data_IF_120610024627
#
_entry.id   IF_120610024627
#
_cell.length_a   1.000
_cell.length_b   1.000
_cell.length_c   1.000
_cell.angle_alpha   90.00
_cell.angle_beta   90.00
_cell.angle_gamma   90.00
#
_symmetry.space_group_name_H-M   'P 1'
#
loop_
_entity.id
_entity.type
_entity.pdbx_description
1 polymer ?
#
# COMPACT_ATOMS: atom_id res chain seq x y z
N UNK A 1 4.47 -8.46 0.72
CA UNK A 1 4.66 -9.24 -0.27
C UNK A 1 4.65 -8.92 -1.70
N UNK A 2 5.27 -9.19 -2.92
CA UNK A 2 5.29 -7.96 -4.07
C UNK A 2 5.31 -9.20 -4.78
N UNK A 3 4.12 -9.47 -5.82
CA UNK A 3 3.25 -10.03 -6.92
C UNK A 3 3.88 -9.36 -8.38
N UNK A 4 5.06 -9.79 -9.28
CA UNK A 4 5.35 -8.90 -10.43
C UNK A 4 4.88 -10.56 -11.48
N UNK A 5 4.76 -10.02 -12.51
CA UNK A 5 4.77 -10.81 -13.52
C UNK A 5 4.00 -10.03 -14.67
N UNK A 6 4.05 -10.69 -16.00
CA UNK A 6 3.67 -10.14 -17.50
C UNK A 6 1.72 -10.44 -17.12
N UNK A 7 0.61 -9.73 -17.49
CA UNK A 7 -0.64 -9.09 -17.34
C UNK A 7 -1.04 -10.67 -17.81
N UNK A 8 -2.17 -11.07 -17.31
CA UNK A 8 -2.93 -11.98 -17.14
C UNK A 8 -2.34 -13.33 -16.74
N UNK A 9 -1.69 -13.70 -15.50
CA UNK A 9 -1.22 -14.24 -14.84
C UNK A 9 -2.17 -14.49 -13.58
N UNK A 10 -2.90 -13.59 -13.46
CA UNK A 10 -4.12 -13.77 -12.44
C UNK A 10 -3.30 -13.85 -11.20
N UNK A 11 -2.12 -12.68 -11.15
CA UNK A 11 -1.74 -12.25 -9.78
C UNK A 11 -2.81 -11.59 -9.03
N UNK A 12 -3.51 -9.89 -9.37
CA UNK A 12 -4.43 -9.63 -8.88
C UNK A 12 -5.77 -10.48 -8.04
N UNK A 13 -6.27 -11.41 -8.79
CA UNK A 13 -6.55 -12.74 -7.97
C UNK A 13 -6.35 -13.22 -6.91
N UNK A 14 -4.53 -13.88 -6.99
CA UNK A 14 -3.91 -14.54 -6.25
C UNK A 14 -3.73 -13.63 -5.11
N UNK A 15 -3.52 -12.52 -4.59
CA UNK A 15 -3.27 -11.22 -3.82
C UNK A 15 -4.49 -11.59 -3.19
N UNK A 16 -5.80 -11.43 -3.65
CA UNK A 16 -7.38 -11.21 -3.35
C UNK A 16 -7.56 -12.67 -2.86
N UNK A 17 -7.17 -13.65 -3.16
CA UNK A 17 -7.28 -14.65 -2.78
C UNK A 17 -6.72 -14.85 -0.92
N UNK A 18 -5.29 -14.92 -1.07
CA UNK A 18 -4.41 -14.86 -0.07
C UNK A 18 -4.79 -14.05 0.89
N UNK A 19 -5.16 -12.76 0.56
CA UNK A 19 -5.71 -11.73 1.74
C UNK A 19 -7.12 -12.44 2.36
N UNK A 20 -8.20 -12.85 1.35
CA UNK A 20 -8.92 -13.64 2.31
C UNK A 20 -9.08 -15.05 2.90
N UNK A 21 -7.79 -16.16 2.62
CA UNK A 21 -7.49 -17.21 3.31
C UNK A 21 -6.47 -16.34 4.96
N UNK A 22 -6.49 -15.27 4.48
CA UNK A 22 -5.59 -14.73 5.92
C UNK A 22 -6.94 -14.62 6.95
N UNK A 23 -6.78 -15.15 7.99
CA UNK A 23 -7.86 -15.19 9.14
C UNK A 23 -7.90 -14.02 9.47
N UNK A 24 -7.98 -13.05 9.17
CA UNK A 24 -8.24 -11.61 9.57
C UNK A 24 -9.47 -10.70 8.76
N UNK A 25 -9.09 -9.23 9.26
CA UNK A 25 -10.25 -8.15 8.55
C UNK A 25 -9.99 -8.54 6.88
N UNK A 26 -11.18 -8.25 6.51
CA UNK A 26 -11.66 -8.30 4.97
C UNK A 26 -10.37 -7.04 4.49
N UNK A 27 -9.80 -7.79 2.91
CA UNK A 27 -8.52 -7.21 2.53
C UNK A 27 -9.00 -5.89 1.98
N UNK A 28 -7.98 -5.06 2.22
CA UNK A 28 -8.47 -3.63 1.33
C UNK A 28 -7.43 -3.92 0.37
N UNK A 29 -8.24 -3.28 -1.32
CA UNK A 29 -7.71 -3.66 -2.52
C UNK A 29 -7.64 -2.13 -2.62
N UNK A 30 -6.53 -2.12 -2.97
CA UNK A 30 -6.51 -0.15 -3.50
C UNK A 30 -5.48 -0.11 -5.00
N UNK A 31 -6.43 0.57 -5.91
CA UNK A 31 -5.22 0.43 -7.09
C UNK A 31 -4.29 1.97 -7.29
N UNK A 32 -3.44 1.47 -7.71
CA UNK A 32 -2.32 2.14 -7.09
C UNK A 32 -2.61 3.74 -7.47
N UNK A 33 -3.10 4.21 -8.88
CA UNK A 33 -3.88 5.01 -9.26
C UNK A 33 -4.88 5.75 -8.84
N UNK A 34 -5.79 4.91 -7.61
CA UNK A 34 -6.70 5.51 -7.05
C UNK A 34 -6.11 6.13 -5.76
N UNK A 35 -5.00 5.60 -5.32
CA UNK A 35 -4.58 6.41 -4.19
C UNK A 35 -3.42 7.52 -4.19
N UNK A 36 -3.37 8.00 -5.51
CA UNK A 36 -2.63 8.76 -6.00
C UNK A 36 -3.80 10.06 -6.76
N UNK A 37 -4.01 11.04 -6.24
CA UNK A 37 -4.99 12.44 -6.50
C UNK A 37 -3.86 13.08 -7.52
N UNK A 38 -4.04 14.37 -8.01
CA UNK A 38 -3.17 15.00 -8.93
C UNK A 38 -2.90 16.30 -7.45
N UNK A 39 -3.77 16.37 -6.32
CA UNK A 39 -3.16 16.76 -5.28
C UNK A 39 -2.40 15.75 -4.01
N UNK A 40 -0.92 16.28 -4.23
CA UNK A 40 -0.10 16.22 -3.38
C UNK A 40 -0.91 15.95 -1.71
N UNK A 41 -1.56 16.57 -1.29
CA UNK A 41 -2.16 16.82 -0.18
C UNK A 41 -3.33 15.57 0.19
N UNK A 42 -4.18 15.64 -0.70
CA UNK A 42 -5.23 14.69 -0.40
C UNK A 42 -5.05 13.20 -1.28
N UNK A 43 -3.82 13.07 -1.65
CA UNK A 43 -3.07 11.76 -1.54
C UNK A 43 -3.04 11.50 -0.10
N UNK A 44 -1.78 11.94 0.18
CA UNK A 44 -1.14 12.11 1.93
C UNK A 44 -2.43 11.70 2.58
N UNK A 45 -3.59 12.17 2.29
CA UNK A 45 -4.64 11.98 3.43
C UNK A 45 -5.42 10.79 2.94
N UNK A 46 -5.87 10.21 1.93
CA UNK A 46 -5.78 9.17 1.73
C UNK A 46 -4.74 7.85 1.65
N UNK A 47 -3.65 8.31 1.90
CA UNK A 47 -2.84 7.14 2.73
C UNK A 47 -2.87 6.96 3.58
N UNK A 48 -2.67 8.09 4.93
CA UNK A 48 -3.23 8.04 6.15
C UNK A 48 -4.45 7.56 6.55
N UNK A 49 -5.48 7.88 5.89
CA UNK A 49 -7.02 7.27 6.41
C UNK A 49 -6.61 5.66 5.69
N UNK A 50 -5.89 4.77 4.88
CA UNK A 50 -5.77 3.51 4.16
C UNK A 50 -5.36 3.35 5.34
N UNK A 51 -4.16 3.37 6.56
CA UNK A 51 -3.63 2.92 7.41
C UNK A 51 -4.34 3.69 8.86
N UNK A 52 -4.88 4.11 9.23
CA UNK A 52 -5.08 5.00 10.85
C UNK A 52 -6.06 3.26 11.21
N UNK A 53 -6.82 3.19 10.24
CA UNK A 53 -7.79 1.68 10.72
C UNK A 53 -6.78 0.48 11.42
N UNK A 54 -5.92 0.14 10.72
CA UNK A 54 -4.64 -0.93 11.04
C UNK A 54 -3.91 -0.24 12.04
N UNK A 55 -3.80 1.04 12.48
CA UNK A 55 -2.59 1.77 13.38
C UNK A 55 -3.45 1.92 14.52
N UNK A 56 -4.56 2.36 14.55
CA UNK A 56 -5.94 2.64 15.50
C UNK A 56 -6.33 0.93 16.41
N UNK A 57 -6.15 -0.27 15.79
CA UNK A 57 -6.55 -1.14 16.33
C UNK A 57 -5.35 -1.94 16.81
N UNK A 58 -4.08 -1.55 16.38
CA UNK A 58 -2.87 -1.84 16.57
C UNK A 58 -2.47 -1.19 17.91
N UNK A 59 -2.90 0.17 18.41
CA UNK A 59 -2.93 0.86 19.37
C UNK A 59 -3.92 0.59 20.27
N UNK A 60 -4.73 -0.06 19.78
CA UNK A 60 -5.90 -0.46 21.22
C UNK A 60 -5.77 -1.98 21.50
N UNK A 61 -5.67 -2.79 20.90
CA UNK A 61 -5.57 -4.28 20.75
C UNK A 61 -4.36 -4.94 21.22
N UNK A 62 -3.07 -3.81 20.68
CA UNK A 62 -1.44 -4.52 20.84
C UNK A 62 -1.43 -5.95 19.95
N UNK A 63 -0.82 -6.94 20.87
CA UNK A 63 -1.27 -8.02 19.88
C UNK A 63 -2.11 -8.61 19.80
N UNK A 64 -2.85 -8.87 20.28
CA UNK A 64 -4.33 -9.32 19.85
C UNK A 64 -4.90 -8.64 18.54
N UNK A 65 -4.27 -7.70 17.96
CA UNK A 65 -4.79 -7.17 16.74
C UNK A 65 -5.10 -8.11 15.91
N UNK A 66 -6.10 -7.98 14.83
CA UNK A 66 -6.87 -8.52 13.45
C UNK A 66 -5.78 -8.04 12.60
N UNK A 67 -5.41 -9.31 12.03
CA UNK A 67 -4.34 -9.06 10.51
C UNK A 67 -4.75 -8.14 9.82
N UNK A 68 -4.10 -7.03 9.38
CA UNK A 68 -4.88 -6.31 8.34
C UNK A 68 -4.05 -6.27 7.22
N UNK A 69 -4.44 -6.69 5.97
CA UNK A 69 -4.18 -6.79 4.64
C UNK A 69 -4.33 -5.80 3.79
N UNK A 70 -3.64 -5.03 3.36
CA UNK A 70 -3.28 -4.06 2.30
C UNK A 70 -2.87 -4.59 1.00
N UNK A 71 -3.73 -5.01 -0.37
CA UNK A 71 -3.69 -4.94 -1.30
C UNK A 71 -3.54 -3.67 -2.28
N UNK A 72 -2.21 -3.93 -2.77
CA UNK A 72 -1.90 -2.72 -4.14
C UNK A 72 -1.83 -3.13 -5.42
N UNK A 73 -2.79 -2.64 -5.83
CA UNK A 73 -2.85 -3.32 -7.45
C UNK A 73 -2.41 -2.48 -8.37
N UNK A 74 -2.04 -2.53 -9.33
CA UNK A 74 -1.25 -1.71 -10.42
C UNK A 74 -0.19 -0.48 -9.77
N UNK A 75 0.48 -1.38 -8.85
CA UNK A 75 1.77 -0.35 -8.18
C UNK A 75 2.46 0.16 -9.24
N UNK A 76 2.54 -0.45 -10.03
CA UNK A 76 3.61 -0.70 -11.17
C UNK A 76 3.49 0.33 -12.03
N UNK A 77 2.17 1.25 -12.17
CA UNK A 77 1.57 2.82 -12.76
C UNK A 77 2.05 3.65 -12.20
N UNK A 78 2.28 3.24 -11.05
CA UNK A 78 2.76 5.01 -9.70
C UNK A 78 4.49 4.72 -10.15
N UNK A 79 4.82 3.33 -9.73
CA UNK A 79 6.29 3.32 -10.07
C UNK A 79 7.06 3.35 -10.92
N UNK A 80 6.61 4.15 -11.62
CA UNK A 80 7.23 4.39 -13.22
C UNK A 80 8.99 4.77 -13.08
N UNK A 81 9.52 4.06 -13.79
CA UNK A 81 11.18 4.09 -13.91
C UNK A 81 11.67 5.82 -13.58
N UNK A 82 12.01 6.14 -12.48
CA UNK A 82 13.01 7.50 -12.63
C UNK A 82 13.86 8.08 -13.93
N UNK A 83 13.52 8.77 -14.22
CA UNK A 83 13.94 9.66 -15.52
C UNK A 83 13.24 9.30 -17.09
N UNK A 84 12.15 8.60 -17.35
CA UNK A 84 11.44 8.45 -18.36
C UNK A 84 10.59 9.67 -19.27
N UNK A 85 10.66 10.47 -18.32
CA UNK A 85 9.46 11.71 -18.59
C UNK A 85 10.35 13.00 -18.21
N UNK A 86 10.73 13.56 -19.69
CA UNK A 86 11.35 14.99 -19.55
C UNK A 86 10.76 15.89 -18.92
N UNK A 87 9.63 15.94 -18.23
CA UNK A 87 8.63 16.85 -18.51
C UNK A 87 7.91 16.72 -16.91
N UNK A 88 8.01 17.07 -15.85
CA UNK A 88 6.70 17.19 -14.95
C UNK A 88 7.61 15.97 -13.91
N UNK A 89 8.03 15.44 -13.62
CA UNK A 89 8.30 14.17 -12.64
C UNK A 89 8.82 14.57 -10.87
N UNK A 90 8.88 15.40 -11.04
CA UNK A 90 9.24 15.97 -9.36
C UNK A 90 8.48 15.69 -8.37
N UNK A 91 7.01 15.95 -8.38
CA UNK A 91 6.04 15.54 -7.73
C UNK A 91 5.73 14.11 -7.46
N UNK A 92 5.50 13.41 -8.46
CA UNK A 92 5.50 12.23 -8.67
C UNK A 92 6.37 10.95 -7.77
N UNK A 93 7.66 11.38 -8.02
CA UNK A 93 8.83 10.47 -7.44
C UNK A 93 8.77 11.41 -5.74
N UNK A 94 8.36 12.54 -5.46
CA UNK A 94 8.40 12.45 -4.32
C UNK A 94 7.13 11.90 -3.31
N UNK A 95 6.14 11.63 -4.39
CA UNK A 95 4.71 10.75 -3.35
C UNK A 95 5.08 9.78 -3.61
N UNK A 96 5.94 9.15 -4.27
CA UNK A 96 6.41 6.97 -4.58
C UNK A 96 7.70 7.44 -3.15
N UNK A 97 7.96 8.40 -3.23
CA UNK A 97 9.15 8.41 -1.72
C UNK A 97 8.27 8.11 -0.34
N UNK A 98 6.95 9.13 -0.54
CA UNK A 98 6.43 9.07 0.85
C UNK A 98 5.67 7.90 1.18
N UNK A 99 5.11 6.94 0.29
CA UNK A 99 4.65 5.89 0.28
C UNK A 99 5.55 5.06 0.76
N UNK A 100 6.70 4.87 -0.24
CA UNK A 100 7.99 3.43 0.64
C UNK A 100 7.93 4.13 2.29
N UNK A 101 8.53 5.53 2.46
CA UNK A 101 8.47 5.81 3.77
C UNK A 101 7.14 5.61 4.78
N UNK A 102 6.17 5.63 4.69
CA UNK A 102 5.16 4.91 5.33
C UNK A 102 4.99 3.52 4.85
N UNK A 103 5.04 2.95 4.14
CA UNK A 103 5.28 1.31 4.15
C UNK A 103 5.92 1.14 4.96
N UNK A 104 7.63 1.56 4.87
CA UNK A 104 8.46 1.13 5.96
C UNK A 104 8.20 1.67 7.48
N UNK A 105 7.75 2.95 7.80
CA UNK A 105 7.22 2.48 9.08
C UNK A 105 5.95 1.38 9.72
N UNK A 106 5.37 1.69 9.08
CA UNK A 106 4.50 0.39 8.97
C UNK A 106 4.96 -1.13 9.51
N UNK A 107 5.73 -1.75 8.61
CA UNK A 107 6.64 -2.78 8.77
C UNK A 107 7.32 -2.63 10.15
N UNK A 108 7.82 -1.83 10.46
CA UNK A 108 8.53 -1.71 11.63
C UNK A 108 7.68 -1.36 12.91
N UNK A 109 6.11 -1.24 12.80
CA UNK A 109 5.04 -1.78 13.91
C UNK A 109 5.06 -3.06 13.82
N UNK A 110 4.63 -3.57 12.49
CA UNK A 110 4.49 -4.77 12.86
C UNK A 110 5.55 -5.49 13.28
N UNK A 111 6.65 -5.20 13.17
CA UNK A 111 8.22 -5.76 13.70
C UNK A 111 7.43 -6.71 15.52
N UNK A 112 7.24 -7.87 15.43
CA UNK A 112 6.92 -8.76 17.02
C UNK A 112 8.37 -8.02 17.96
N UNK A 113 7.94 -7.06 19.11
CA UNK A 113 8.98 -6.92 19.89
C UNK A 113 9.31 -8.34 20.04
N UNK A 114 10.31 -8.68 19.61
CA UNK A 114 11.35 -10.48 20.06
C UNK A 114 12.19 -9.66 21.16
#
# INVERSE_FOLDING_TARGET
MLLFGPPGTGKTLMARQIGKMLNGKDPKIVNGPEVLSKFVGETEKNVRDLFADAEQDQRTLGDASELHVIIFDEIDAICKSRGSTRDGTGVHDSIVNQLLTKAEYFRLLLKPVT
#
